data_IF_189528189499
#
_entry.id   IF_189528189499
#
_cell.length_a   1.000
_cell.length_b   1.000
_cell.length_c   1.000
_cell.angle_alpha   90.00
_cell.angle_beta   90.00
_cell.angle_gamma   90.00
#
_symmetry.space_group_name_H-M   'P 1'
#
loop_
_entity.id
_entity.type
_entity.pdbx_description
1 polymer ?
#
# COMPACT_ATOMS: atom_id res chain seq x y z
N UNK A 1 -0.78 18.29 -22.56
CA UNK A 1 -0.29 17.12 -22.93
C UNK A 1 -0.69 15.74 -23.64
N UNK A 2 -0.44 15.94 -24.63
CA UNK A 2 -1.59 14.70 -25.78
C UNK A 2 -1.02 13.58 -25.73
N UNK A 3 -1.99 12.60 -25.39
CA UNK A 3 -1.42 10.90 -25.20
C UNK A 3 -2.23 10.61 -26.28
N UNK A 4 -1.69 9.92 -26.82
CA UNK A 4 -2.05 8.21 -27.68
C UNK A 4 -3.21 7.20 -26.89
N UNK A 5 -3.88 6.83 -26.91
CA UNK A 5 -4.78 5.99 -26.61
C UNK A 5 -5.45 4.54 -27.71
N UNK A 6 -5.50 3.25 -27.48
CA UNK A 6 -6.21 2.53 -28.53
C UNK A 6 -7.85 2.97 -29.03
N UNK A 7 -7.78 2.85 -29.70
CA UNK A 7 -9.26 2.88 -30.55
C UNK A 7 -10.51 2.16 -29.32
N UNK A 8 -10.27 1.01 -29.36
CA UNK A 8 -10.98 -0.04 -28.43
C UNK A 8 -10.97 1.07 -26.78
N UNK A 9 -9.74 1.72 -26.08
CA UNK A 9 -9.77 2.75 -25.05
C UNK A 9 -10.57 3.65 -25.03
N UNK A 10 -10.32 4.50 -26.05
CA UNK A 10 -11.53 5.65 -26.65
C UNK A 10 -12.66 5.17 -26.46
N UNK A 11 -13.43 4.20 -26.92
CA UNK A 11 -14.81 3.57 -27.23
C UNK A 11 -14.93 3.97 -25.57
N UNK A 12 -14.36 2.71 -25.18
CA UNK A 12 -14.44 2.73 -23.41
C UNK A 12 -14.90 3.50 -22.77
N UNK A 13 -13.95 5.07 -22.88
CA UNK A 13 -13.50 6.47 -22.28
C UNK A 13 -15.36 6.85 -22.29
N UNK A 14 -15.50 6.59 -23.76
CA UNK A 14 -16.42 7.65 -23.96
C UNK A 14 -17.79 6.38 -23.86
N UNK A 15 -17.94 5.61 -23.35
CA UNK A 15 -18.99 4.51 -22.99
C UNK A 15 -19.29 5.18 -21.35
N UNK A 16 -18.18 4.98 -20.16
CA UNK A 16 -18.16 5.49 -19.00
C UNK A 16 -18.17 7.01 -18.59
N UNK A 17 -18.20 8.02 -20.17
CA UNK A 17 -18.67 9.25 -19.80
C UNK A 17 -20.30 9.07 -19.80
N UNK A 18 -20.48 8.36 -20.88
CA UNK A 18 -22.12 8.42 -21.19
C UNK A 18 -22.60 7.96 -20.11
N UNK A 19 -22.14 6.89 -19.08
CA UNK A 19 -23.02 6.50 -18.18
C UNK A 19 -23.36 7.25 -17.23
N UNK A 20 -22.28 8.64 -17.28
CA UNK A 20 -22.24 9.24 -15.99
C UNK A 20 -21.64 9.25 -14.76
N UNK A 21 -21.02 8.21 -14.66
CA UNK A 21 -19.79 7.97 -14.24
C UNK A 21 -18.73 9.65 -14.27
N UNK A 22 -18.61 9.73 -15.04
CA UNK A 22 -17.46 10.64 -14.87
C UNK A 22 -17.75 12.52 -15.97
N UNK A 23 -17.28 12.95 -15.83
CA UNK A 23 -17.80 14.44 -15.99
C UNK A 23 -17.01 14.50 -17.66
N UNK A 24 -15.75 14.14 -17.72
CA UNK A 24 -15.31 13.85 -19.04
C UNK A 24 -14.36 12.76 -19.10
N UNK A 25 -13.28 12.67 -20.57
CA UNK A 25 -12.44 11.95 -20.54
C UNK A 25 -11.21 12.29 -19.93
N UNK A 26 -10.71 13.58 -19.63
CA UNK A 26 -9.67 14.00 -18.56
C UNK A 26 -9.86 13.63 -17.27
N UNK A 27 -10.77 13.53 -16.61
CA UNK A 27 -11.06 13.12 -15.52
C UNK A 27 -10.97 11.61 -15.31
N UNK A 28 -11.51 10.87 -16.58
CA UNK A 28 -11.52 9.30 -16.25
C UNK A 28 -9.74 8.60 -16.65
N UNK A 29 -9.14 9.28 -17.09
CA UNK A 29 -7.47 9.48 -17.65
C UNK A 29 -6.73 10.05 -16.44
N UNK A 30 -7.08 10.63 -15.44
CA UNK A 30 -6.41 11.24 -14.13
C UNK A 30 -6.81 10.42 -13.61
N UNK A 31 -7.99 9.72 -13.18
CA UNK A 31 -8.50 8.73 -12.36
C UNK A 31 -7.92 7.34 -12.34
N UNK A 32 -7.22 7.17 -13.32
CA UNK A 32 -6.67 5.95 -14.12
C UNK A 32 -5.34 6.00 -13.91
N UNK A 33 -4.70 7.05 -14.29
CA UNK A 33 -3.01 7.61 -13.91
C UNK A 33 -3.03 7.68 -12.33
N UNK A 34 -4.22 7.98 -11.62
CA UNK A 34 -3.80 8.36 -9.86
C UNK A 34 -3.80 6.57 -9.09
N UNK A 35 -4.55 5.82 -9.65
CA UNK A 35 -4.80 4.68 -9.30
C UNK A 35 -3.31 3.91 -9.94
N UNK A 36 -2.64 4.00 -10.60
CA UNK A 36 -1.66 3.53 -11.42
C UNK A 36 -0.68 3.90 -10.38
N UNK A 37 -0.26 5.54 -10.28
CA UNK A 37 0.62 5.91 -9.14
C UNK A 37 0.84 5.03 -7.99
N UNK A 38 -0.37 5.08 -7.37
CA UNK A 38 -0.60 4.64 -6.10
C UNK A 38 -0.06 2.96 -6.36
N UNK A 39 -0.65 2.25 -7.18
CA UNK A 39 0.20 0.81 -7.45
C UNK A 39 1.64 0.80 -7.12
N UNK A 40 2.27 1.98 -7.73
CA UNK A 40 4.16 2.15 -8.00
C UNK A 40 4.45 2.92 -6.96
N UNK A 41 3.85 3.61 -6.28
CA UNK A 41 4.29 4.41 -4.53
C UNK A 41 4.45 3.42 -3.60
N UNK A 42 3.15 2.20 -3.62
CA UNK A 42 2.78 1.60 -2.23
C UNK A 42 4.06 0.22 -2.27
N UNK A 43 4.66 -0.25 -4.11
CA UNK A 43 6.38 -1.18 -3.26
C UNK A 43 7.07 -0.42 -2.73
N UNK A 44 7.29 0.66 -3.22
CA UNK A 44 8.42 1.91 -2.78
C UNK A 44 8.29 1.82 -1.44
N UNK A 45 7.21 2.67 -0.93
CA UNK A 45 6.86 2.89 0.44
C UNK A 45 7.11 1.57 1.19
N UNK A 46 6.37 0.42 0.94
CA UNK A 46 6.42 -0.55 2.09
C UNK A 46 8.24 -1.65 1.59
N UNK A 47 8.87 -1.83 0.71
CA UNK A 47 10.45 -1.97 0.62
C UNK A 47 10.95 -0.78 1.78
N UNK A 48 10.93 0.58 1.83
CA UNK A 48 12.00 1.85 2.49
C UNK A 48 11.41 1.48 4.02
N UNK A 49 9.91 1.24 4.05
CA UNK A 49 9.38 0.57 5.26
C UNK A 49 10.21 -0.42 6.28
N UNK A 50 10.37 -1.45 5.36
CA UNK A 50 10.90 -2.78 5.69
C UNK A 50 12.27 -2.82 5.69
N UNK A 51 13.13 -1.56 4.74
CA UNK A 51 14.43 -0.83 5.87
C UNK A 51 14.82 -0.61 6.77
N UNK A 52 13.43 0.17 7.04
CA UNK A 52 13.65 1.35 8.14
C UNK A 52 13.56 0.12 9.54
N UNK A 53 12.61 -1.15 9.74
CA UNK A 53 12.28 -1.86 9.99
C UNK A 53 13.82 -2.80 10.59
N UNK A 54 14.01 -3.75 9.26
CA UNK A 54 15.22 -4.24 10.03
C UNK A 54 16.60 -3.56 10.08
N UNK A 55 16.74 -2.07 9.79
CA UNK A 55 17.84 -1.10 9.93
C UNK A 55 17.73 -1.25 11.96
N UNK A 56 16.12 -0.78 11.89
CA UNK A 56 15.86 -0.65 13.62
C UNK A 56 16.45 -1.96 14.36
N UNK A 57 16.22 -2.85 13.81
CA UNK A 57 16.23 -4.60 14.70
C UNK A 57 17.78 -4.62 14.46
N UNK A 58 18.38 -4.32 13.59
CA UNK A 58 19.95 -4.56 13.56
C UNK A 58 20.89 -3.24 14.98
N UNK A 59 20.19 -2.58 14.59
CA UNK A 59 20.77 -1.84 15.93
C UNK A 59 20.44 -1.87 17.32
N UNK A 60 18.73 -2.76 17.37
CA UNK A 60 18.51 -3.66 18.53
C UNK A 60 19.72 -4.69 18.85
N UNK A 61 20.07 -5.14 17.68
CA UNK A 61 21.06 -6.45 17.91
C UNK A 61 22.39 -6.21 18.38
N UNK A 62 22.85 -5.08 18.10
CA UNK A 62 24.34 -4.43 18.71
C UNK A 62 23.93 -3.79 19.84
N UNK A 63 22.89 -3.05 20.35
CA UNK A 63 22.69 -3.26 22.11
C UNK A 63 22.81 -4.45 22.77
N UNK A 64 22.58 -5.48 21.77
CA UNK A 64 22.34 -6.66 22.60
C UNK A 64 20.82 -7.17 23.77
N UNK A 65 19.60 -6.15 22.66
CA UNK A 65 18.23 -6.24 23.09
C UNK A 65 17.80 -7.22 22.25
N UNK A 66 18.36 -8.50 21.96
CA UNK A 66 18.09 -9.41 21.13
C UNK A 66 17.27 -10.44 22.75
N UNK A 67 16.28 -10.96 22.24
CA UNK A 67 15.38 -11.77 22.84
C UNK A 67 15.16 -13.32 22.81
N UNK A 68 15.25 -14.29 23.13
CA UNK A 68 15.34 -15.76 22.87
C UNK A 68 14.01 -15.93 22.37
N UNK A 69 14.24 -17.07 20.74
CA UNK A 69 13.30 -17.14 20.02
C UNK A 69 11.81 -17.72 20.84
N UNK A 70 11.97 -18.75 21.43
CA UNK A 70 10.90 -18.85 21.63
C UNK A 70 10.12 -17.98 23.03
N UNK A 71 10.93 -17.32 23.60
CA UNK A 71 9.99 -16.45 24.54
C UNK A 71 9.54 -15.33 23.30
N UNK A 72 10.23 -14.72 21.97
CA UNK A 72 9.21 -14.26 21.08
C UNK A 72 8.35 -14.60 21.01
N UNK A 73 8.14 -15.82 20.05
CA UNK A 73 6.93 -16.27 19.47
C UNK A 73 5.70 -16.49 20.68
N UNK A 74 6.31 -16.60 21.86
CA UNK A 74 5.14 -16.89 22.75
C UNK A 74 4.50 -15.78 23.41
N UNK A 75 5.31 -14.36 23.54
CA UNK A 75 4.66 -12.97 23.35
C UNK A 75 4.05 -12.81 22.65
N UNK A 76 4.48 -13.12 21.09
CA UNK A 76 3.43 -12.26 20.07
C UNK A 76 1.96 -13.52 20.02
N UNK A 77 2.60 -14.56 20.33
CA UNK A 77 1.50 -15.77 20.19
C UNK A 77 0.26 -15.30 21.30
N UNK A 78 0.45 -14.89 22.48
CA UNK A 78 -0.13 -14.49 23.28
C UNK A 78 -1.05 -13.04 23.72
N UNK A 79 -0.39 -11.90 22.38
CA UNK A 79 -1.01 -10.77 21.82
C UNK A 79 -2.09 -11.33 21.42
N UNK A 80 -2.32 -12.49 20.46
CA UNK A 80 -3.48 -12.76 19.51
C UNK A 80 -4.54 -13.56 20.49
N UNK A 81 -3.86 -14.37 21.31
CA UNK A 81 -5.02 -14.88 22.04
C UNK A 81 -5.96 -14.31 22.90
N UNK A 82 -5.00 -13.02 23.55
CA UNK A 82 -5.89 -12.34 24.50
C UNK A 82 -6.88 -10.89 23.66
N UNK A 83 -8.28 -11.01 23.83
CA UNK A 83 -8.94 -10.06 23.26
C UNK A 83 -8.59 -8.32 23.88
N UNK A 84 -8.00 -7.59 22.98
CA UNK A 84 -7.40 -6.48 23.63
C UNK A 84 -8.92 -5.61 24.10
N UNK A 85 -8.99 -5.45 25.54
CA UNK A 85 -9.83 -4.77 26.02
C UNK A 85 -9.60 -3.27 25.38
N UNK A 86 -10.11 -2.67 24.43
CA UNK A 86 -9.78 -1.42 23.49
C UNK A 86 -9.92 -0.38 24.90
N UNK A 87 -8.57 0.24 25.37
CA UNK A 87 -8.98 1.65 25.92
C UNK A 87 -9.51 2.21 25.81
N UNK A 88 -10.19 3.17 25.25
CA UNK A 88 -11.00 4.44 25.46
C UNK A 88 -10.17 5.73 24.90
#
# INVERSE_FOLDING_TARGET
MEVSVSPEMERWIAAVVRAGHYEDADEVVFQALLQLKEREEDPVARLDALRRAVRKGAEQADRGELVDGEEAFSRVLGWIAEPQEKTA
#
